data_IF_509535023456
#
_entry.id   IF_509535023456
#
_cell.length_a   1.000
_cell.length_b   1.000
_cell.length_c   1.000
_cell.angle_alpha   90.00
_cell.angle_beta   90.00
_cell.angle_gamma   90.00
#
_symmetry.space_group_name_H-M   'P 1'
#
loop_
_entity.id
_entity.type
_entity.pdbx_description
1 polymer ?
2 non-polymer ?
3 non-polymer ?
4 water ?
#
# COMPACT_ATOMS: atom_id res chain seq x y z
N UNK A 5 20.85 3.39 -5.88
CA UNK A 5 19.50 3.60 -5.28
C UNK A 5 19.59 4.59 -4.12
N UNK A 6 18.82 5.68 -4.20
CA UNK A 6 18.76 6.67 -3.14
C UNK A 6 17.30 7.09 -2.99
N UNK A 7 17.03 7.90 -1.97
CA UNK A 7 15.68 8.42 -1.78
C UNK A 7 15.40 9.41 -2.91
N UNK A 8 16.47 10.11 -3.31
CA UNK A 8 16.44 11.10 -4.36
C UNK A 8 15.98 10.45 -5.65
N UNK A 9 16.46 9.24 -5.94
CA UNK A 9 16.03 8.52 -7.14
C UNK A 9 14.53 8.24 -7.08
N UNK A 10 14.03 7.84 -5.89
CA UNK A 10 12.61 7.56 -5.74
C UNK A 10 11.77 8.84 -5.80
N UNK A 11 12.28 9.95 -5.23
CA UNK A 11 11.61 11.23 -5.38
C UNK A 11 11.41 11.60 -6.85
N UNK A 12 12.44 11.36 -7.67
CA UNK A 12 12.44 11.65 -9.10
C UNK A 12 11.36 10.81 -9.77
N UNK A 13 11.30 9.54 -9.39
CA UNK A 13 10.38 8.64 -10.05
C UNK A 13 8.94 9.05 -9.77
N UNK A 14 8.72 9.79 -8.69
CA UNK A 14 7.37 10.14 -8.26
C UNK A 14 6.96 11.49 -8.85
N UNK A 15 7.96 12.27 -9.31
CA UNK A 15 7.77 13.61 -9.85
C UNK A 15 7.44 13.56 -11.35
N UNK A 16 6.51 14.43 -11.77
CA UNK A 16 6.24 14.70 -13.18
C UNK A 16 7.38 15.55 -13.73
N UNK A 17 7.40 15.78 -15.05
CA UNK A 17 8.45 16.58 -15.70
C UNK A 17 8.66 17.95 -15.05
N UNK A 18 7.55 18.58 -14.62
CA UNK A 18 7.55 19.88 -13.95
C UNK A 18 8.32 19.85 -12.63
N UNK A 19 8.39 18.70 -11.94
CA UNK A 19 9.23 18.54 -10.74
C UNK A 19 8.42 18.27 -9.47
N UNK A 20 7.14 17.99 -9.65
CA UNK A 20 6.15 18.00 -8.60
C UNK A 20 5.57 16.59 -8.48
N UNK A 21 5.20 16.19 -7.27
CA UNK A 21 4.39 15.00 -7.12
C UNK A 21 3.01 15.34 -7.68
N UNK A 22 2.22 14.32 -7.96
CA UNK A 22 0.85 14.54 -8.38
C UNK A 22 -0.12 14.19 -7.24
N UNK A 23 -1.43 14.16 -7.53
CA UNK A 23 -2.45 13.88 -6.53
C UNK A 23 -3.48 12.93 -7.12
N UNK A 24 -4.03 12.02 -6.29
CA UNK A 24 -4.94 11.00 -6.78
C UNK A 24 -6.17 11.66 -7.38
N UNK A 25 -6.47 11.31 -8.63
CA UNK A 25 -7.73 11.62 -9.27
C UNK A 25 -8.85 10.84 -8.58
N UNK A 26 -8.70 9.52 -8.47
CA UNK A 26 -9.83 8.71 -8.07
C UNK A 26 -9.79 8.27 -6.60
N UNK A 27 -10.95 7.91 -6.03
CA UNK A 27 -11.04 7.33 -4.69
C UNK A 27 -10.28 6.02 -4.46
N UNK A 28 -10.20 5.17 -5.50
CA UNK A 28 -9.19 4.12 -5.54
C UNK A 28 -8.83 3.73 -6.97
N UNK A 29 -7.77 2.91 -7.06
CA UNK A 29 -7.31 2.29 -8.28
C UNK A 29 -6.83 0.85 -8.01
N UNK A 30 -6.92 -0.03 -9.03
CA UNK A 30 -6.19 -1.30 -9.05
C UNK A 30 -4.77 -0.99 -9.50
N UNK A 31 -3.77 -1.21 -8.66
CA UNK A 31 -2.41 -0.78 -8.98
C UNK A 31 -1.61 -1.92 -9.60
N UNK A 32 -1.96 -3.15 -9.21
CA UNK A 32 -1.47 -4.40 -9.79
C UNK A 32 -2.68 -5.31 -9.84
N UNK A 33 -2.65 -6.45 -10.56
CA UNK A 33 -3.85 -7.26 -10.66
C UNK A 33 -4.36 -7.71 -9.29
N UNK A 34 -5.59 -7.30 -8.98
CA UNK A 34 -6.35 -7.70 -7.80
C UNK A 34 -5.92 -6.97 -6.53
N UNK A 35 -4.99 -6.03 -6.63
CA UNK A 35 -4.58 -5.18 -5.51
C UNK A 35 -5.02 -3.74 -5.78
N UNK A 36 -5.83 -3.21 -4.87
CA UNK A 36 -6.35 -1.86 -4.93
C UNK A 36 -5.73 -1.02 -3.81
N UNK A 37 -5.44 0.24 -4.13
CA UNK A 37 -5.08 1.30 -3.21
C UNK A 37 -6.13 2.40 -3.29
N UNK A 38 -6.52 2.92 -2.11
CA UNK A 38 -7.63 3.84 -2.02
C UNK A 38 -7.74 4.56 -0.67
N UNK A 39 -8.88 5.22 -0.47
CA UNK A 39 -8.99 6.27 0.53
C UNK A 39 -10.09 5.91 1.52
N UNK A 40 -10.32 6.79 2.49
CA UNK A 40 -11.26 6.56 3.58
C UNK A 40 -12.68 6.33 3.08
N UNK A 41 -13.09 7.06 2.04
CA UNK A 41 -14.47 6.99 1.59
C UNK A 41 -14.79 5.66 0.89
N UNK A 42 -13.87 5.11 0.08
CA UNK A 42 -14.13 3.82 -0.53
C UNK A 42 -14.19 2.74 0.55
N UNK A 43 -13.33 2.87 1.57
CA UNK A 43 -13.23 1.87 2.62
C UNK A 43 -14.52 1.75 3.42
N UNK A 44 -15.25 2.87 3.54
CA UNK A 44 -16.46 2.96 4.36
C UNK A 44 -17.72 2.82 3.50
N UNK A 45 -17.56 2.48 2.22
CA UNK A 45 -18.63 2.34 1.25
C UNK A 45 -18.70 0.88 0.78
N UNK A 46 -19.37 0.06 1.57
CA UNK A 46 -19.40 -1.37 1.31
C UNK A 46 -19.99 -1.65 -0.07
N UNK A 47 -21.13 -1.02 -0.47
CA UNK A 47 -21.65 -1.21 -1.83
C UNK A 47 -20.60 -1.02 -2.92
N UNK A 48 -19.80 0.05 -2.86
CA UNK A 48 -18.75 0.22 -3.86
C UNK A 48 -17.77 -0.95 -3.82
N UNK A 49 -17.48 -1.45 -2.60
CA UNK A 49 -16.44 -2.46 -2.41
C UNK A 49 -16.87 -3.76 -3.10
N UNK A 50 -18.17 -4.07 -3.05
CA UNK A 50 -18.67 -5.26 -3.72
C UNK A 50 -18.65 -5.06 -5.24
N UNK A 51 -19.06 -3.88 -5.71
CA UNK A 51 -19.02 -3.65 -7.14
C UNK A 51 -17.58 -3.82 -7.63
N UNK A 52 -16.59 -3.59 -6.75
CA UNK A 52 -15.19 -3.73 -7.16
C UNK A 52 -14.72 -5.17 -7.00
N UNK A 53 -15.57 -6.00 -6.39
CA UNK A 53 -15.21 -7.38 -6.08
C UNK A 53 -14.24 -7.54 -4.90
N UNK A 54 -14.31 -6.66 -3.89
CA UNK A 54 -13.35 -6.70 -2.79
C UNK A 54 -13.74 -7.74 -1.76
N UNK A 55 -12.76 -8.58 -1.40
CA UNK A 55 -12.94 -9.68 -0.46
C UNK A 55 -12.21 -9.41 0.86
N UNK A 56 -11.11 -8.63 0.77
CA UNK A 56 -10.24 -8.30 1.90
C UNK A 56 -9.96 -6.79 1.94
N UNK A 57 -10.00 -6.24 3.14
CA UNK A 57 -9.65 -4.81 3.35
C UNK A 57 -8.48 -4.73 4.34
N UNK A 58 -7.38 -4.10 3.92
CA UNK A 58 -6.24 -3.86 4.82
C UNK A 58 -6.24 -2.36 5.16
N UNK A 59 -6.67 -2.02 6.37
CA UNK A 59 -6.70 -0.60 6.83
C UNK A 59 -5.31 -0.23 7.33
N UNK A 60 -4.55 0.47 6.50
CA UNK A 60 -3.20 0.82 6.89
C UNK A 60 -3.20 2.09 7.74
N UNK A 61 -4.37 2.58 8.16
CA UNK A 61 -4.39 3.71 9.07
C UNK A 61 -5.49 3.58 10.13
N UNK A 62 -5.50 2.46 10.85
CA UNK A 62 -6.57 2.23 11.81
C UNK A 62 -6.36 3.18 12.99
N UNK A 63 -7.44 3.84 13.42
CA UNK A 63 -7.33 4.80 14.51
C UNK A 63 -8.49 5.80 14.58
N UNK A 64 -8.36 6.74 15.53
CA UNK A 64 -9.37 7.73 15.88
C UNK A 64 -8.96 9.15 15.48
N UNK A 65 -7.70 9.37 15.11
CA UNK A 65 -7.26 10.71 14.78
C UNK A 65 -7.80 11.12 13.42
N UNK A 66 -7.66 12.40 13.14
CA UNK A 66 -8.01 12.97 11.85
C UNK A 66 -7.23 12.32 10.70
N UNK A 67 -6.08 11.68 10.97
CA UNK A 67 -5.25 11.09 9.93
C UNK A 67 -5.53 9.59 9.83
N UNK A 68 -6.57 9.12 10.52
CA UNK A 68 -6.87 7.71 10.66
C UNK A 68 -8.30 7.43 10.23
N UNK A 69 -8.56 6.15 10.04
CA UNK A 69 -9.86 5.62 9.66
C UNK A 69 -10.32 4.68 10.76
N UNK A 70 -11.45 5.04 11.38
CA UNK A 70 -11.90 4.42 12.60
C UNK A 70 -12.86 3.27 12.30
N UNK A 71 -12.36 2.28 11.56
CA UNK A 71 -13.03 1.01 11.33
C UNK A 71 -12.36 -0.08 12.16
N UNK A 72 -12.93 -1.29 12.07
CA UNK A 72 -12.41 -2.51 12.66
C UNK A 72 -13.16 -3.67 11.99
N UNK A 73 -12.84 -4.90 12.40
CA UNK A 73 -13.41 -6.07 11.74
C UNK A 73 -14.94 -6.05 11.81
N UNK A 74 -15.48 -5.49 12.89
CA UNK A 74 -16.91 -5.52 13.11
C UNK A 74 -17.63 -4.75 12.01
N UNK A 75 -17.00 -3.65 11.58
CA UNK A 75 -17.57 -2.81 10.54
C UNK A 75 -18.01 -3.65 9.34
N UNK A 76 -17.34 -4.78 9.14
CA UNK A 76 -17.45 -5.51 7.89
C UNK A 76 -18.06 -6.89 8.14
N UNK A 77 -18.59 -7.07 9.36
CA UNK A 77 -19.03 -8.37 9.83
C UNK A 77 -19.91 -9.05 8.78
N UNK A 78 -21.08 -8.46 8.49
CA UNK A 78 -22.10 -9.13 7.70
C UNK A 78 -21.94 -8.82 6.21
N UNK A 79 -20.72 -8.47 5.78
CA UNK A 79 -20.47 -8.19 4.37
C UNK A 79 -19.67 -9.31 3.74
N UNK A 80 -19.10 -10.18 4.58
CA UNK A 80 -18.23 -11.26 4.13
C UNK A 80 -16.83 -10.78 3.74
N UNK A 81 -16.45 -9.55 4.12
CA UNK A 81 -15.11 -9.03 3.86
C UNK A 81 -14.20 -9.37 5.04
N UNK A 82 -12.98 -9.77 4.72
CA UNK A 82 -11.97 -10.06 5.73
C UNK A 82 -11.12 -8.82 5.99
N UNK A 83 -10.84 -8.54 7.26
CA UNK A 83 -10.24 -7.27 7.65
C UNK A 83 -8.90 -7.48 8.36
N UNK A 84 -7.93 -6.62 8.06
CA UNK A 84 -6.79 -6.42 8.93
C UNK A 84 -6.52 -4.92 9.14
N UNK A 85 -6.46 -4.48 10.41
CA UNK A 85 -6.13 -3.11 10.79
C UNK A 85 -4.65 -2.95 11.21
N UNK A 86 -3.96 -1.95 10.69
CA UNK A 86 -2.63 -1.57 11.14
C UNK A 86 -2.71 -0.11 11.56
N UNK A 87 -2.37 0.16 12.83
CA UNK A 87 -2.38 1.53 13.34
C UNK A 87 -1.10 2.27 12.93
N UNK A 88 -0.98 2.61 11.65
CA UNK A 88 0.23 3.30 11.20
C UNK A 88 -0.04 4.79 11.14
N UNK A 89 1.01 5.57 11.38
CA UNK A 89 1.00 7.01 11.22
C UNK A 89 1.82 7.36 9.99
N UNK A 90 1.47 8.51 9.40
CA UNK A 90 2.11 8.96 8.17
C UNK A 90 3.12 10.04 8.53
N UNK A 91 4.28 9.65 9.07
CA UNK A 91 5.32 10.61 9.43
C UNK A 91 6.66 10.00 9.02
N UNK A 92 7.66 10.85 8.77
CA UNK A 92 8.96 10.38 8.33
C UNK A 92 9.66 9.52 9.36
N UNK A 93 9.21 9.57 10.62
CA UNK A 93 9.87 8.86 11.70
C UNK A 93 9.09 7.59 12.07
N UNK A 94 7.91 7.38 11.48
CA UNK A 94 7.12 6.20 11.79
C UNK A 94 7.69 4.97 11.11
N UNK A 95 7.84 3.90 11.90
CA UNK A 95 8.41 2.64 11.47
C UNK A 95 7.33 1.73 10.87
N UNK A 96 7.04 1.98 9.59
CA UNK A 96 6.09 1.17 8.84
C UNK A 96 6.67 -0.20 8.48
N UNK A 97 8.00 -0.29 8.30
CA UNK A 97 8.61 -1.52 7.87
C UNK A 97 8.39 -2.64 8.88
N UNK A 98 8.17 -2.27 10.14
CA UNK A 98 7.80 -3.23 11.17
C UNK A 98 6.52 -4.00 10.79
N UNK A 99 5.72 -3.45 9.87
CA UNK A 99 4.44 -4.03 9.46
C UNK A 99 4.49 -4.78 8.12
N UNK A 100 5.63 -4.72 7.43
CA UNK A 100 5.70 -5.24 6.06
C UNK A 100 5.33 -6.72 5.95
N UNK A 101 5.86 -7.56 6.87
CA UNK A 101 5.66 -9.01 6.84
C UNK A 101 4.19 -9.40 7.02
N UNK A 102 3.52 -8.78 7.98
CA UNK A 102 2.15 -9.11 8.29
C UNK A 102 1.25 -8.54 7.19
N UNK A 103 1.60 -7.37 6.64
CA UNK A 103 0.83 -6.85 5.51
C UNK A 103 1.04 -7.76 4.29
N UNK A 104 2.29 -8.16 3.99
CA UNK A 104 2.58 -9.02 2.84
C UNK A 104 1.86 -10.37 2.90
N UNK A 105 1.78 -10.95 4.09
CA UNK A 105 1.12 -12.23 4.31
C UNK A 105 -0.38 -12.09 4.07
N UNK A 106 -0.99 -10.99 4.51
CA UNK A 106 -2.42 -10.79 4.34
C UNK A 106 -2.80 -10.65 2.87
N UNK A 107 -1.95 -9.93 2.13
CA UNK A 107 -2.15 -9.73 0.71
C UNK A 107 -1.94 -11.04 -0.06
N UNK A 108 -0.87 -11.80 0.26
CA UNK A 108 -0.67 -13.13 -0.29
C UNK A 108 -1.86 -14.06 -0.02
N UNK A 109 -2.46 -13.97 1.16
CA UNK A 109 -3.57 -14.85 1.48
C UNK A 109 -4.80 -14.48 0.67
N UNK A 110 -5.05 -13.16 0.49
CA UNK A 110 -6.19 -12.71 -0.31
C UNK A 110 -6.12 -13.22 -1.75
N UNK A 111 -4.94 -13.09 -2.40
CA UNK A 111 -4.70 -13.41 -3.81
C UNK A 111 -4.59 -14.92 -4.05
N UNK A 112 -4.25 -15.68 -2.99
CA UNK A 112 -4.31 -17.13 -3.00
C UNK A 112 -5.75 -17.53 -3.25
N UNK A 113 -6.71 -16.74 -2.77
CA UNK A 113 -8.11 -17.04 -3.03
C UNK A 113 -8.40 -16.67 -4.48
N UNK A 114 -9.26 -17.47 -5.12
CA UNK A 114 -9.33 -17.54 -6.57
C UNK A 114 -9.85 -16.21 -7.14
N UNK A 115 -10.92 -15.73 -6.52
CA UNK A 115 -11.56 -14.46 -6.84
C UNK A 115 -11.24 -13.41 -5.76
N UNK A 116 -10.07 -13.53 -5.13
CA UNK A 116 -9.71 -12.63 -4.04
C UNK A 116 -9.29 -11.27 -4.59
N UNK A 117 -9.72 -10.21 -3.90
CA UNK A 117 -9.29 -8.85 -4.22
C UNK A 117 -9.11 -8.06 -2.92
N UNK A 118 -7.96 -7.41 -2.77
CA UNK A 118 -7.63 -6.75 -1.52
C UNK A 118 -7.60 -5.24 -1.76
N UNK A 119 -8.22 -4.46 -0.87
CA UNK A 119 -8.05 -3.01 -0.86
C UNK A 119 -7.16 -2.67 0.31
N UNK A 120 -6.00 -2.07 -0.02
CA UNK A 120 -5.14 -1.47 0.97
C UNK A 120 -5.40 0.03 0.93
N UNK A 121 -5.78 0.61 2.08
CA UNK A 121 -6.23 1.99 2.13
C UNK A 121 -5.66 2.69 3.36
N UNK A 122 -5.58 4.01 3.29
CA UNK A 122 -5.49 4.86 4.47
C UNK A 122 -6.54 5.96 4.30
N UNK A 123 -6.24 7.22 4.64
CA UNK A 123 -7.23 8.27 4.56
C UNK A 123 -7.24 8.84 3.14
N UNK A 124 -6.04 9.07 2.57
CA UNK A 124 -5.91 9.64 1.25
C UNK A 124 -5.40 8.62 0.23
N UNK A 125 -4.96 7.44 0.69
CA UNK A 125 -4.44 6.42 -0.20
C UNK A 125 -3.17 6.89 -0.93
N UNK A 126 -2.31 7.64 -0.24
CA UNK A 126 -1.21 8.33 -0.91
C UNK A 126 0.15 7.90 -0.38
N UNK A 127 0.27 7.50 0.90
CA UNK A 127 1.56 7.29 1.53
C UNK A 127 1.68 5.92 2.21
N UNK A 128 0.79 5.58 3.16
CA UNK A 128 1.02 4.36 3.93
C UNK A 128 0.72 3.13 3.07
N UNK A 129 -0.49 3.13 2.48
CA UNK A 129 -1.02 1.98 1.76
C UNK A 129 -0.16 1.63 0.55
N UNK A 130 0.27 2.60 -0.29
CA UNK A 130 1.21 2.29 -1.36
C UNK A 130 2.58 1.78 -0.92
N UNK A 131 3.11 2.27 0.22
CA UNK A 131 4.34 1.72 0.78
C UNK A 131 4.20 0.22 1.09
N UNK A 132 3.06 -0.19 1.69
CA UNK A 132 2.86 -1.58 2.04
C UNK A 132 2.78 -2.42 0.76
N UNK A 133 2.11 -1.86 -0.27
CA UNK A 133 1.89 -2.58 -1.50
C UNK A 133 3.22 -2.74 -2.21
N UNK A 134 4.04 -1.69 -2.25
CA UNK A 134 5.36 -1.80 -2.86
C UNK A 134 6.17 -2.87 -2.13
N UNK A 135 6.19 -2.82 -0.80
CA UNK A 135 7.04 -3.74 -0.06
C UNK A 135 6.60 -5.17 -0.32
N UNK A 136 5.28 -5.39 -0.45
CA UNK A 136 4.73 -6.68 -0.82
C UNK A 136 5.27 -7.14 -2.18
N UNK A 137 5.28 -6.24 -3.18
CA UNK A 137 5.72 -6.60 -4.52
C UNK A 137 7.18 -7.00 -4.49
N UNK A 138 7.97 -6.32 -3.66
CA UNK A 138 9.39 -6.62 -3.54
C UNK A 138 9.59 -7.98 -2.83
N UNK A 139 8.78 -8.29 -1.79
CA UNK A 139 9.08 -9.40 -0.90
C UNK A 139 8.42 -10.66 -1.43
N UNK A 140 7.32 -10.53 -2.19
CA UNK A 140 6.58 -11.70 -2.62
C UNK A 140 6.53 -11.83 -4.14
N UNK A 141 6.64 -10.73 -4.90
CA UNK A 141 6.64 -10.88 -6.35
C UNK A 141 8.02 -10.65 -6.93
N UNK A 142 9.03 -10.40 -6.07
CA UNK A 142 10.45 -10.25 -6.42
C UNK A 142 10.74 -9.05 -7.33
N UNK A 143 9.88 -8.02 -7.26
CA UNK A 143 10.07 -6.79 -8.02
C UNK A 143 11.01 -5.87 -7.27
N UNK A 144 12.03 -5.30 -7.93
CA UNK A 144 12.90 -4.38 -7.22
C UNK A 144 12.11 -3.09 -6.91
N UNK A 145 12.65 -2.22 -6.04
CA UNK A 145 11.88 -1.08 -5.52
C UNK A 145 11.54 -0.08 -6.63
N UNK A 146 12.45 0.13 -7.60
CA UNK A 146 12.19 1.10 -8.65
C UNK A 146 11.05 0.63 -9.55
N UNK A 147 11.02 -0.66 -9.93
CA UNK A 147 9.96 -1.10 -10.81
C UNK A 147 8.66 -1.23 -10.03
N UNK A 148 8.74 -1.59 -8.76
CA UNK A 148 7.51 -1.72 -7.97
C UNK A 148 6.84 -0.36 -7.76
N UNK A 149 7.65 0.63 -7.41
CA UNK A 149 7.14 1.98 -7.21
C UNK A 149 6.67 2.54 -8.56
N UNK A 150 7.40 2.27 -9.65
CA UNK A 150 6.98 2.73 -10.98
C UNK A 150 5.61 2.19 -11.38
N UNK A 151 5.36 0.90 -11.19
CA UNK A 151 4.08 0.35 -11.61
C UNK A 151 2.93 0.87 -10.74
N UNK A 152 3.15 0.96 -9.44
CA UNK A 152 2.09 1.49 -8.61
C UNK A 152 1.78 2.95 -9.01
N UNK A 153 2.83 3.74 -9.25
CA UNK A 153 2.70 5.15 -9.61
C UNK A 153 2.02 5.33 -10.96
N UNK A 154 2.29 4.40 -11.90
CA UNK A 154 1.68 4.43 -13.21
C UNK A 154 0.17 4.33 -13.05
N UNK A 155 -0.30 3.67 -11.99
CA UNK A 155 -1.73 3.38 -11.86
C UNK A 155 -2.45 4.21 -10.80
N UNK A 156 -1.72 4.93 -9.95
CA UNK A 156 -2.32 5.82 -8.96
C UNK A 156 -1.28 6.85 -8.61
N UNK A 157 -1.68 8.12 -8.56
CA UNK A 157 -0.81 9.19 -8.11
C UNK A 157 -0.59 9.00 -6.60
N UNK A 158 0.68 8.74 -6.22
CA UNK A 158 1.09 8.42 -4.85
C UNK A 158 2.33 9.24 -4.49
N UNK A 159 2.58 9.36 -3.18
CA UNK A 159 3.77 10.05 -2.71
C UNK A 159 4.12 9.62 -1.30
N UNK A 160 4.67 8.41 -1.11
CA UNK A 160 5.17 8.04 0.21
C UNK A 160 6.18 9.04 0.74
N UNK A 161 6.06 9.37 2.04
CA UNK A 161 6.97 10.30 2.68
C UNK A 161 8.40 9.77 2.61
N UNK A 162 9.38 10.67 2.80
CA UNK A 162 10.77 10.28 2.57
C UNK A 162 11.28 9.24 3.58
N UNK A 163 10.65 9.10 4.77
CA UNK A 163 10.99 8.04 5.73
C UNK A 163 10.67 6.65 5.18
N UNK A 164 9.45 6.55 4.66
CA UNK A 164 8.95 5.33 4.05
C UNK A 164 9.80 4.93 2.84
N UNK A 165 10.19 5.93 2.05
CA UNK A 165 11.06 5.73 0.90
C UNK A 165 12.41 5.17 1.36
N UNK A 166 13.00 5.76 2.41
CA UNK A 166 14.24 5.25 3.00
C UNK A 166 14.08 3.79 3.42
N UNK A 167 12.89 3.42 3.91
CA UNK A 167 12.69 2.09 4.46
C UNK A 167 12.52 1.11 3.30
N UNK A 168 12.02 1.59 2.17
CA UNK A 168 11.94 0.73 1.01
C UNK A 168 13.33 0.55 0.41
N UNK A 169 14.19 1.57 0.46
CA UNK A 169 15.55 1.40 -0.03
C UNK A 169 16.31 0.36 0.81
N UNK A 170 16.20 0.44 2.15
CA UNK A 170 16.86 -0.50 3.05
C UNK A 170 16.41 -1.92 2.74
N UNK A 171 15.10 -2.08 2.54
CA UNK A 171 14.55 -3.38 2.24
C UNK A 171 15.09 -3.92 0.93
N UNK A 172 15.14 -3.03 -0.06
CA UNK A 172 15.62 -3.36 -1.38
C UNK A 172 17.06 -3.90 -1.32
N UNK A 173 17.96 -3.27 -0.57
CA UNK A 173 19.32 -3.78 -0.47
C UNK A 173 19.37 -5.19 0.13
N UNK A 174 18.60 -5.41 1.21
CA UNK A 174 18.59 -6.70 1.90
C UNK A 174 18.18 -7.80 0.92
N UNK A 175 17.04 -7.58 0.25
CA UNK A 175 16.50 -8.54 -0.70
C UNK A 175 17.48 -8.83 -1.84
N UNK A 176 18.14 -7.78 -2.32
CA UNK A 176 19.10 -7.87 -3.41
C UNK A 176 20.21 -8.82 -3.01
N UNK A 177 20.82 -8.54 -1.86
CA UNK A 177 21.89 -9.36 -1.31
C UNK A 177 21.42 -10.79 -1.06
N UNK A 178 20.15 -10.98 -0.71
CA UNK A 178 19.63 -12.32 -0.47
C UNK A 178 19.27 -13.00 -1.80
N UNK A 179 19.53 -12.34 -2.94
CA UNK A 179 19.22 -12.92 -4.23
C UNK A 179 17.72 -13.12 -4.41
N UNK A 180 16.91 -12.33 -3.70
CA UNK A 180 15.47 -12.51 -3.76
C UNK A 180 14.83 -11.58 -4.79
N UNK A 181 15.62 -10.81 -5.54
CA UNK A 181 15.04 -9.92 -6.54
C UNK A 181 15.34 -10.42 -7.96
N UNK A 182 14.69 -11.52 -8.37
CA UNK A 182 14.88 -12.08 -9.71
C UNK A 182 13.60 -12.78 -10.17
N UNK A 183 12.65 -12.07 -10.84
CA UNK A 183 11.44 -12.70 -11.37
C UNK A 183 11.64 -13.32 -12.76
X LIG B 1 -4.43 7.58 -12.80
X LIG B 1 -3.10 7.97 -12.72
X LIG B 1 -2.32 7.81 -13.85
X LIG B 1 -0.84 8.18 -13.90
X LIG B 1 -4.14 6.92 -14.93
X LIG B 1 -2.85 7.27 -14.95
X LIG B 1 -5.27 7.71 -11.75
X LIG B 1 -0.59 9.47 -14.09
X LIG B 1 -0.17 7.54 -14.86
X LIG B 1 -4.96 7.04 -13.88
X LIG B 1 -2.69 8.38 -11.81
X LIG B 1 -0.52 7.87 -12.90
X LIG B 1 -4.55 6.50 -15.83
X LIG B 1 -5.58 8.63 -11.70
X LIG C 1 1.58 -9.65 -11.08
X LIG C 1 1.63 -8.58 -11.98
X LIG C 1 1.97 -7.33 -11.49
X LIG C 1 2.06 -6.04 -12.27
X LIG C 1 2.17 -8.26 -9.40
X LIG C 1 2.25 -7.19 -10.19
X LIG C 1 1.26 -10.94 -11.43
X LIG C 1 1.70 -6.06 -13.55
X LIG C 1 3.27 -5.57 -12.26
X LIG C 1 1.84 -9.50 -9.79
X LIG C 1 1.40 -8.72 -13.03
X LIG C 1 1.33 -5.42 -11.75
X LIG C 1 2.38 -8.12 -8.35
X LIG C 1 1.29 -11.50 -10.65
X LIG D 1 -3.29 -4.02 -13.43
X LIG D 1 -3.54 -2.58 -13.13
X LIG D 1 -1.65 -4.09 -14.12
X LIG D 1 -4.24 -4.37 -14.90
X LIG E 1 -0.18 7.75 17.91
X LIG E 1 0.72 6.73 17.26
X LIG E 1 -1.66 7.85 16.90
X LIG E 1 0.54 9.35 17.59
X LIG F 1 -10.60 10.89 1.11
X LIG F 1 -9.96 12.00 0.29
X LIG F 1 -12.36 11.11 0.95
X LIG F 1 -10.44 11.37 2.81
#
# INVERSE_FOLDING_TARGET
GSFELSVQDLNDLLSDGSGCYSLPSQPCNEVTPRIYVGNASVAQDIPKLQKLGITHVLNAAEGRSFMHVNTNANFYKDSGITYLGIKANDTQEFNLSAYFERAADFIDQALAQKNGRVLVHCREGYSRSPTLVIAYLMMRQKMDVKSALSIVRQNREIGPNDGFLAQLCQLNDRLAKEGKLKP
I2X C1 C2 C3 C4 C5 N1 O1 F1 F2 N2 H2 H3 H4 H1
I2X C1 C2 C3 C4 C5 N1 O1 F1 F2 N2 H2 H3 H4 H1
DMS S O C1 C2
DMS S O C1 C2
DMS S O C1 C2
#
